data_IF_728620118310
#
_entry.id   IF_728620118310
#
_cell.length_a   1.000
_cell.length_b   1.000
_cell.length_c   1.000
_cell.angle_alpha   90.00
_cell.angle_beta   90.00
_cell.angle_gamma   90.00
#
_symmetry.space_group_name_H-M   'P 1'
#
loop_
_entity.id
_entity.type
_entity.pdbx_description
1 polymer ?
#
# COMPACT_ATOMS: atom_id res chain seq x y z
N UNK A 1 -23.26 -15.81 31.67
CA UNK A 1 -21.84 -15.68 31.80
C UNK A 1 -21.97 -14.44 31.41
N UNK A 2 -21.95 -13.23 32.58
CA UNK A 2 -21.64 -12.10 32.44
C UNK A 2 -20.24 -11.26 32.01
N UNK A 3 -20.27 -10.84 30.69
CA UNK A 3 -19.13 -10.32 30.16
C UNK A 3 -18.67 -9.17 30.81
N UNK A 4 -17.91 -9.31 31.98
CA UNK A 4 -17.33 -8.30 32.46
C UNK A 4 -17.04 -6.90 31.28
N UNK A 5 -17.54 -5.69 30.82
CA UNK A 5 -16.89 -4.61 29.90
C UNK A 5 -15.74 -4.48 30.54
N UNK A 6 -14.82 -4.19 30.53
CA UNK A 6 -13.19 -3.65 30.62
C UNK A 6 -13.16 -2.48 29.34
N UNK A 7 -13.71 -1.37 29.44
CA UNK A 7 -13.34 0.07 28.77
C UNK A 7 -12.20 0.00 29.17
N UNK A 8 -11.30 0.09 28.38
CA UNK A 8 -9.49 0.14 28.60
C UNK A 8 -9.96 2.20 29.05
N UNK A 9 -8.88 1.99 30.04
CA UNK A 9 -9.40 3.56 30.57
C UNK A 9 -7.09 3.97 30.03
N UNK A 10 -7.88 4.80 28.83
CA UNK A 10 -6.04 5.45 28.28
C UNK A 10 -5.80 4.42 27.29
N UNK A 11 -6.48 4.40 26.33
CA UNK A 11 -5.81 3.99 25.04
C UNK A 11 -4.90 4.85 24.22
N UNK A 12 -3.45 4.55 24.13
CA UNK A 12 -2.74 5.61 23.67
C UNK A 12 -2.54 5.04 22.06
N UNK A 13 -2.84 6.10 21.09
CA UNK A 13 -2.78 5.76 19.92
C UNK A 13 -1.22 5.76 19.13
N UNK A 14 -0.44 6.48 20.32
CA UNK A 14 1.08 6.17 20.16
C UNK A 14 2.14 7.23 19.88
N UNK A 15 2.60 7.91 19.09
CA UNK A 15 3.78 9.03 18.43
C UNK A 15 3.17 9.46 17.50
N UNK A 16 2.57 10.99 17.25
CA UNK A 16 2.95 11.39 15.99
C UNK A 16 3.92 12.58 15.69
N UNK A 17 4.78 12.61 14.49
CA UNK A 17 5.63 13.71 14.56
C UNK A 17 5.22 14.92 14.03
N UNK A 18 5.32 16.19 14.70
CA UNK A 18 4.92 17.18 14.11
C UNK A 18 5.30 17.73 12.98
N UNK A 19 4.13 18.33 12.29
CA UNK A 19 4.63 19.01 10.80
C UNK A 19 4.45 17.34 9.52
N UNK A 20 4.45 16.49 9.98
CA UNK A 20 3.84 15.47 9.07
C UNK A 20 2.68 15.35 9.07
N UNK A 21 2.50 14.67 7.47
CA UNK A 21 0.75 14.28 6.85
C UNK A 21 0.39 12.55 7.69
N UNK A 22 -1.12 12.74 8.37
CA UNK A 22 -0.78 11.31 8.52
C UNK A 22 -1.84 10.92 8.33
N UNK A 23 -2.36 9.63 8.05
CA UNK A 23 -3.59 8.88 7.45
C UNK A 23 -4.07 7.80 8.23
N UNK A 24 -5.34 8.41 9.57
CA UNK A 24 -5.80 7.35 10.61
C UNK A 24 -6.76 6.30 10.29
N UNK A 25 -6.91 5.07 9.64
CA UNK A 25 -7.72 4.77 9.39
C UNK A 25 -8.80 3.98 10.47
N UNK A 26 -9.71 3.80 10.47
CA UNK A 26 -10.77 4.24 11.36
C UNK A 26 -11.76 2.58 10.50
N UNK A 27 -12.43 1.76 11.62
CA UNK A 27 -13.13 0.31 11.12
C UNK A 27 -14.03 0.45 11.85
N UNK A 28 -15.55 0.19 11.81
CA UNK A 28 -16.30 0.41 12.68
C UNK A 28 -17.10 -0.97 11.64
N UNK A 29 -17.48 -1.84 13.17
CA UNK A 29 -17.86 -3.54 13.29
C UNK A 29 -19.02 -3.53 14.23
N UNK A 30 -19.49 -4.74 13.54
CA UNK A 30 -20.37 -5.04 15.04
C UNK A 30 -20.11 -6.05 15.52
N UNK A 31 -20.39 -6.86 16.97
CA UNK A 31 -20.07 -7.90 17.47
C UNK A 31 -19.80 -9.13 16.75
N UNK A 32 -19.93 -9.50 15.63
CA UNK A 32 -20.28 -10.28 14.61
C UNK A 32 -19.00 -10.20 13.49
N UNK A 33 -17.53 -8.66 13.55
CA UNK A 33 -17.21 -8.87 12.48
C UNK A 33 -17.82 -8.29 11.11
N UNK A 34 -19.03 -8.26 11.23
CA UNK A 34 -19.64 -7.34 10.05
C UNK A 34 -19.49 -5.86 9.92
N UNK A 35 -19.23 -5.12 9.06
CA UNK A 35 -19.20 -3.79 8.73
C UNK A 35 -20.39 -3.21 9.34
N UNK A 36 -20.29 -1.56 9.98
CA UNK A 36 -21.80 -1.07 10.28
C UNK A 36 -21.83 -0.34 9.22
N UNK A 37 -22.95 -0.24 8.49
CA UNK A 37 -22.94 1.02 6.95
C UNK A 37 -23.05 2.38 8.11
N UNK A 38 -22.27 3.59 7.62
CA UNK A 38 -22.30 4.53 8.01
C UNK A 38 -22.86 5.33 6.91
N UNK A 39 -23.49 5.33 6.06
CA UNK A 39 -24.36 5.83 4.87
C UNK A 39 -25.18 6.97 5.37
N UNK A 40 -25.52 8.42 4.99
CA UNK A 40 -25.73 9.44 5.98
C UNK A 40 -25.60 10.02 6.97
N UNK A 41 -23.81 9.45 7.66
CA UNK A 41 -23.47 10.30 8.40
C UNK A 41 -22.32 11.00 8.19
N UNK A 42 -22.24 11.73 9.88
CA UNK A 42 -20.95 12.79 9.40
C UNK A 42 -20.09 12.38 10.61
N UNK A 43 -18.63 12.53 10.63
CA UNK A 43 -18.05 12.01 10.88
C UNK A 43 -16.73 13.37 11.50
N UNK A 44 -17.38 13.34 12.82
CA UNK A 44 -15.85 15.02 13.67
C UNK A 44 -15.27 14.35 14.64
N UNK A 45 -13.69 14.65 13.95
CA UNK A 45 -12.27 14.19 14.75
C UNK A 45 -11.45 15.54 15.31
N UNK A 46 -11.61 15.77 16.63
CA UNK A 46 -11.32 16.73 17.63
C UNK A 46 -10.01 16.97 18.36
N UNK A 47 -9.51 17.64 18.35
CA UNK A 47 -7.86 17.09 19.34
C UNK A 47 -7.64 18.31 19.65
N UNK A 48 -7.54 18.05 21.37
CA UNK A 48 -7.19 18.79 22.70
C UNK A 48 -6.14 18.61 23.49
N UNK A 49 -5.36 19.28 24.01
CA UNK A 49 -4.31 19.37 24.75
C UNK A 49 -4.68 18.22 26.30
N UNK A 50 -5.57 18.82 26.87
CA UNK A 50 -6.44 18.09 27.79
C UNK A 50 -7.47 17.27 27.76
N UNK A 51 -7.61 16.60 27.82
CA UNK A 51 -9.28 15.17 28.02
C UNK A 51 -9.96 15.97 28.94
N UNK A 52 -10.11 16.65 30.10
CA UNK A 52 -10.72 17.42 31.08
C UNK A 52 -10.32 19.00 31.23
N UNK A 53 -10.97 19.45 30.15
CA UNK A 53 -11.05 21.59 29.97
C UNK A 53 -12.20 21.73 30.60
N UNK A 54 -12.04 22.83 31.15
CA UNK A 54 -13.85 23.34 31.99
C UNK A 54 -14.47 23.58 30.44
N UNK A 55 -13.55 23.53 29.57
CA UNK A 55 -14.54 24.28 27.95
C UNK A 55 -15.40 22.83 27.33
N UNK A 56 -16.60 23.46 27.42
CA UNK A 56 -17.39 22.56 26.55
C UNK A 56 -17.78 22.63 25.26
N UNK A 57 -16.57 23.95 25.04
CA UNK A 57 -16.55 24.21 23.07
C UNK A 57 -15.07 23.76 23.07
N UNK A 58 -15.47 23.20 21.51
CA UNK A 58 -14.25 22.87 20.72
C UNK A 58 -13.53 24.21 19.97
N UNK A 59 -13.60 25.27 20.87
CA UNK A 59 -13.12 26.38 20.04
C UNK A 59 -11.89 26.87 20.00
N UNK A 60 -11.46 25.78 21.26
CA UNK A 60 -10.21 25.44 21.51
C UNK A 60 -9.17 24.29 21.28
N UNK A 61 -9.69 23.55 20.40
CA UNK A 61 -9.31 22.30 19.33
C UNK A 61 -8.06 22.73 18.77
N UNK A 62 -7.11 21.93 19.05
CA UNK A 62 -5.91 22.03 18.05
C UNK A 62 -6.30 22.00 16.79
N UNK A 63 -7.12 20.70 16.47
CA UNK A 63 -7.15 20.32 15.13
C UNK A 63 -8.90 20.17 15.18
N UNK A 64 -9.80 21.10 14.57
CA UNK A 64 -11.13 20.44 14.08
C UNK A 64 -11.25 20.35 12.85
N UNK A 65 -12.20 19.31 12.91
CA UNK A 65 -12.38 18.50 11.30
C UNK A 65 -13.80 17.70 10.93
N UNK A 66 -14.38 17.97 10.16
CA UNK A 66 -16.32 17.44 9.80
C UNK A 66 -15.80 16.97 8.54
N UNK A 67 -16.03 15.80 8.35
CA UNK A 67 -15.90 15.00 6.85
C UNK A 67 -16.92 13.83 6.81
N UNK A 68 -17.42 13.79 5.54
CA UNK A 68 -18.07 12.55 5.56
C UNK A 68 -17.09 11.40 5.23
N UNK A 69 -17.56 9.74 6.20
CA UNK A 69 -17.02 8.87 5.63
C UNK A 69 -16.87 8.53 4.13
N UNK A 70 -15.47 8.03 4.43
CA UNK A 70 -15.10 7.68 2.11
C UNK A 70 -15.73 6.37 1.74
N UNK A 71 -15.71 5.92 3.02
CA UNK A 71 -15.94 3.78 2.50
C UNK A 71 -17.31 3.49 3.45
N UNK A 72 -18.54 4.26 3.25
CA UNK A 72 -19.59 4.11 5.08
C UNK A 72 -19.93 2.52 4.25
N UNK A 73 -20.42 2.34 3.28
CA UNK A 73 -20.86 0.90 3.38
C UNK A 73 -20.46 -0.22 4.40
N UNK A 74 -18.78 -0.18 3.88
CA UNK A 74 -17.66 -1.06 4.66
C UNK A 74 -17.39 -0.40 5.86
N UNK A 75 -18.26 0.38 6.46
CA UNK A 75 -18.02 0.72 7.57
C UNK A 75 -16.64 1.56 8.44
N UNK A 76 -16.16 1.71 6.88
CA UNK A 76 -14.66 2.44 6.99
C UNK A 76 -14.73 4.21 6.66
N UNK A 77 -13.12 4.70 7.36
CA UNK A 77 -13.32 5.74 7.17
C UNK A 77 -11.61 6.39 7.27
N UNK A 78 -11.03 7.62 7.13
CA UNK A 78 -9.88 7.70 7.13
C UNK A 78 -9.95 9.28 7.64
N UNK A 79 -8.98 9.25 8.64
CA UNK A 79 -9.07 10.93 9.30
C UNK A 79 -7.58 11.04 8.91
N UNK A 80 -7.89 12.26 7.81
CA UNK A 80 -6.11 12.47 6.81
C UNK A 80 -6.00 13.97 7.45
N UNK A 81 -5.33 13.96 8.46
CA UNK A 81 -4.23 14.89 8.67
C UNK A 81 -2.91 15.61 8.06
N UNK A 82 -3.35 16.79 7.10
CA UNK A 82 -2.00 17.47 6.77
C UNK A 82 -0.85 17.75 7.91
N UNK A 83 0.32 17.98 7.16
CA UNK A 83 1.42 18.87 7.88
C UNK A 83 1.08 19.92 8.42
N UNK A 84 0.01 20.79 8.51
CA UNK A 84 -0.42 22.06 8.82
C UNK A 84 -1.23 21.34 9.98
N UNK A 85 -2.04 20.42 10.23
CA UNK A 85 -2.87 20.18 11.22
C UNK A 85 -2.19 19.45 12.60
N UNK A 86 -0.94 18.59 11.85
CA UNK A 86 0.00 18.60 13.41
C UNK A 86 1.21 19.58 13.49
N UNK A 87 1.09 20.88 13.28
CA UNK A 87 1.98 21.98 12.97
C UNK A 87 1.91 22.40 15.01
N UNK A 88 1.92 22.16 15.49
CA UNK A 88 1.66 22.58 17.21
C UNK A 88 2.56 22.06 17.84
N UNK A 89 2.74 22.83 19.37
CA UNK A 89 3.74 22.38 20.20
C UNK A 89 3.89 21.31 20.49
N UNK A 90 5.13 20.74 20.12
CA UNK A 90 5.29 19.18 21.07
C UNK A 90 5.12 18.85 21.94
N UNK A 91 4.40 17.98 22.05
CA UNK A 91 4.13 17.10 23.89
C UNK A 91 3.83 16.07 24.12
N UNK A 92 3.61 15.32 25.57
CA UNK A 92 2.49 14.26 25.59
C UNK A 92 1.24 14.55 26.17
N UNK A 93 0.48 14.07 25.98
CA UNK A 93 -1.35 13.89 26.47
C UNK A 93 -1.87 14.68 25.74
N UNK A 94 -1.94 14.57 24.38
CA UNK A 94 -2.76 15.16 23.51
C UNK A 94 -3.63 14.06 23.36
N UNK A 95 -4.97 14.54 23.43
CA UNK A 95 -6.12 13.56 23.39
C UNK A 95 -7.03 14.12 21.99
N UNK A 96 -7.50 12.91 21.44
CA UNK A 96 -8.21 13.35 20.23
C UNK A 96 -9.41 12.25 20.57
N UNK A 97 -10.68 12.84 19.92
CA UNK A 97 -11.68 11.96 19.96
C UNK A 97 -12.47 11.91 18.70
N UNK A 98 -12.88 10.65 18.21
CA UNK A 98 -13.84 11.04 17.13
C UNK A 98 -15.38 10.23 17.54
N UNK A 99 -16.10 11.00 16.49
CA UNK A 99 -17.61 11.33 16.81
C UNK A 99 -18.21 11.16 15.25
N UNK A 100 -19.17 10.31 15.34
CA UNK A 100 -20.81 10.45 14.39
C UNK A 100 -21.66 10.79 14.72
N UNK A 101 -21.93 11.92 13.72
CA UNK A 101 -23.45 12.49 13.41
C UNK A 101 -24.22 11.45 12.99
N UNK A 102 -25.42 11.33 13.38
CA UNK A 102 -26.32 10.78 12.06
C UNK A 102 -27.23 12.17 11.55
N UNK A 103 -27.97 12.07 10.27
CA UNK A 103 -29.02 13.29 9.85
C UNK A 103 -29.85 13.42 11.20
N UNK A 104 -30.18 12.45 12.09
CA UNK A 104 -31.18 12.38 13.37
C UNK A 104 -30.83 13.71 14.40
N UNK A 105 -29.63 13.29 14.72
CA UNK A 105 -29.05 14.22 15.67
C UNK A 105 -28.42 13.28 16.21
N UNK A 106 -28.41 12.53 16.26
CA UNK A 106 -27.76 11.50 17.37
C UNK A 106 -26.39 11.41 17.24
N UNK A 107 -25.55 11.62 17.90
CA UNK A 107 -24.55 11.75 18.18
C UNK A 107 -23.64 10.34 19.19
N UNK A 108 -22.80 9.40 18.17
CA UNK A 108 -21.99 8.75 19.49
C UNK A 108 -20.08 9.21 19.11
N UNK A 109 -19.71 8.62 20.38
CA UNK A 109 -18.66 8.60 20.28
C UNK A 109 -17.63 7.27 20.05
N UNK A 110 -17.05 7.52 19.23
CA UNK A 110 -16.66 6.05 18.50
C UNK A 110 -15.10 5.62 19.12
N UNK A 111 -14.43 6.49 19.23
CA UNK A 111 -13.39 6.63 19.94
C UNK A 111 -12.62 8.22 20.97
N UNK A 112 -11.61 7.65 22.02
CA UNK A 112 -11.04 8.51 23.05
C UNK A 112 -9.99 8.46 23.02
N UNK A 113 -8.74 8.32 22.57
CA UNK A 113 -7.11 8.11 22.77
C UNK A 113 -6.29 9.48 23.14
N UNK A 114 -5.30 8.89 23.67
CA UNK A 114 -3.97 9.84 23.48
C UNK A 114 -3.24 9.69 22.90
N UNK A 115 -2.46 10.69 22.36
CA UNK A 115 -0.88 10.39 21.50
C UNK A 115 0.18 11.78 22.21
N UNK A 116 1.06 11.43 21.99
CA UNK A 116 2.49 12.15 22.11
C UNK A 116 2.59 12.86 20.66
N UNK A 117 2.80 14.33 20.33
CA UNK A 117 3.43 14.56 19.58
C UNK A 117 4.83 15.05 19.40
N UNK A 118 5.16 14.76 18.70
CA UNK A 118 6.86 14.69 19.10
C UNK A 118 7.74 15.89 17.56
N UNK A 119 8.31 16.44 18.63
CA UNK A 119 9.27 17.17 17.70
C UNK A 119 10.46 17.14 17.36
N UNK A 120 10.93 16.21 16.39
CA UNK A 120 12.59 15.72 15.42
C UNK A 120 13.22 16.46 15.63
N UNK A 121 14.15 16.45 15.39
CA UNK A 121 15.65 17.51 15.69
C UNK A 121 15.64 18.50 14.45
N UNK A 122 14.73 18.11 13.26
CA UNK A 122 14.90 19.11 12.21
C UNK A 122 13.51 20.21 12.40
N UNK A 123 13.89 21.38 12.50
CA UNK A 123 13.11 22.40 12.22
C UNK A 123 12.90 23.20 11.58
N UNK A 124 13.22 21.95 9.96
CA UNK A 124 13.24 22.75 8.53
C UNK A 124 12.13 23.17 8.04
N UNK A 125 11.36 23.81 7.40
CA UNK A 125 10.05 24.45 6.56
C UNK A 125 9.60 23.49 6.56
N UNK A 126 8.29 23.27 7.49
CA UNK A 126 7.20 22.47 6.94
C UNK A 126 6.50 22.83 5.81
N UNK A 127 6.70 21.72 4.56
CA UNK A 127 6.02 21.71 3.47
C UNK A 127 4.20 21.97 3.83
N UNK A 128 3.75 22.92 3.35
CA UNK A 128 2.18 23.24 3.50
C UNK A 128 1.48 22.50 2.16
N UNK A 129 1.25 21.11 2.68
CA UNK A 129 0.44 20.30 1.75
C UNK A 129 0.34 18.66 2.15
N UNK A 130 -0.57 17.83 1.44
CA UNK A 130 -0.63 16.96 1.84
C UNK A 130 0.61 15.76 0.87
N UNK A 131 1.73 16.08 1.69
CA UNK A 131 2.77 15.12 1.32
C UNK A 131 2.34 13.41 1.58
N UNK A 132 3.46 12.80 0.80
CA UNK A 132 3.15 10.74 0.75
C UNK A 132 2.43 11.50 2.20
N UNK A 133 1.35 10.16 2.83
CA UNK A 133 0.64 10.29 3.82
C UNK A 133 1.27 8.58 4.48
N UNK A 134 2.05 8.60 5.88
CA UNK A 134 2.28 7.72 6.21
C UNK A 134 1.03 7.10 6.78
N UNK A 135 0.59 5.80 6.71
CA UNK A 135 -0.95 5.45 7.02
C UNK A 135 -0.20 5.12 8.69
N UNK A 136 -0.82 5.51 9.26
CA UNK A 136 -0.84 5.23 11.08
C UNK A 136 -1.59 3.87 11.39
N UNK A 137 -1.53 3.34 12.95
CA UNK A 137 -2.28 2.29 13.25
C UNK A 137 -3.43 2.86 12.94
N UNK A 138 -4.12 1.46 12.53
CA UNK A 138 -5.73 1.34 12.54
C UNK A 138 -6.43 1.26 13.85
N UNK A 139 -7.83 2.22 14.25
CA UNK A 139 -8.22 2.29 15.03
C UNK A 139 -9.35 1.07 14.51
N UNK A 140 -10.15 -0.01 15.00
CA UNK A 140 -11.20 -0.72 14.66
C UNK A 140 -12.11 -0.46 16.03
N UNK A 141 -13.47 0.02 15.69
CA UNK A 141 -14.16 0.00 16.79
C UNK A 141 -15.62 -1.05 16.57
N UNK A 142 -15.65 -1.82 17.86
CA UNK A 142 -16.36 -2.83 17.58
C UNK A 142 -17.93 -1.92 18.16
N UNK A 143 -18.92 -2.12 17.87
CA UNK A 143 -20.39 -1.18 18.53
C UNK A 143 -21.38 -2.22 19.12
N UNK A 144 -21.38 -2.21 20.29
CA UNK A 144 -22.27 -3.08 21.35
C UNK A 144 -23.24 -2.01 21.08
N UNK A 145 -24.60 -3.09 20.55
CA UNK A 145 -25.93 -3.05 20.10
C UNK A 145 -26.76 -2.33 21.41
N UNK A 146 -26.24 -2.50 22.99
CA UNK A 146 -26.29 -1.17 24.15
C UNK A 146 -25.04 -1.34 25.20
N UNK A 147 -24.55 -0.25 24.48
CA UNK A 147 -23.44 0.26 25.35
C UNK A 147 -22.62 0.92 24.49
N UNK A 148 -21.45 1.55 25.46
CA UNK A 148 -19.92 1.98 25.05
C UNK A 148 -19.14 1.71 24.18
N UNK A 149 -19.22 2.02 22.44
CA UNK A 149 -18.23 1.02 22.20
C UNK A 149 -17.02 0.75 22.53
N UNK A 150 -16.43 -0.77 22.05
CA UNK A 150 -14.97 -1.06 22.25
C UNK A 150 -14.25 -0.94 21.26
N UNK A 151 -13.20 0.20 21.61
CA UNK A 151 -11.80 0.73 20.87
C UNK A 151 -11.09 0.19 21.22
N UNK A 152 -10.84 -0.29 19.67
CA UNK A 152 -8.93 -1.16 20.19
C UNK A 152 -7.87 -0.71 18.61
N UNK A 153 -7.12 0.03 19.58
CA UNK A 153 -5.58 0.32 18.13
C UNK A 153 -4.49 -0.84 18.18
N UNK A 154 -4.81 -1.42 16.76
CA UNK A 154 -4.43 -2.39 16.25
C UNK A 154 -3.15 -1.32 15.20
N UNK A 155 -1.81 -1.64 16.40
CA UNK A 155 -0.22 -1.02 15.35
C UNK A 155 -0.49 -1.74 13.87
N UNK A 156 -0.26 -1.17 13.36
CA UNK A 156 -0.57 -1.66 11.67
C UNK A 156 0.10 -3.08 11.44
N UNK A 157 -0.51 -4.36 11.64
CA UNK A 157 -0.13 -5.34 11.82
C UNK A 157 0.29 -5.62 9.84
N UNK A 158 1.26 -6.13 9.65
CA UNK A 158 1.22 -6.55 8.55
C UNK A 158 0.53 -8.15 8.24
N UNK A 159 -0.71 -8.11 7.78
CA UNK A 159 -1.89 -9.17 7.58
C UNK A 159 -0.89 -10.11 6.77
N UNK A 160 -1.20 -11.45 7.78
CA UNK A 160 -1.09 -13.06 7.28
C UNK A 160 -1.22 -12.88 5.51
N UNK A 161 -2.33 -12.01 5.22
CA UNK A 161 -2.58 -12.10 3.66
C UNK A 161 -1.34 -11.29 2.97
N UNK A 162 -1.09 -10.61 3.38
CA UNK A 162 0.61 -9.54 2.54
C UNK A 162 1.54 -10.43 3.09
N UNK A 163 2.13 -11.37 3.73
CA UNK A 163 3.09 -12.61 3.87
C UNK A 163 2.67 -13.33 3.20
N UNK A 164 1.76 -13.94 2.91
CA UNK A 164 1.34 -15.10 1.74
C UNK A 164 1.51 -14.10 0.62
N UNK A 165 1.15 -13.09 -0.01
CA UNK A 165 0.77 -12.45 -1.15
C UNK A 165 2.59 -12.36 -1.76
N UNK A 166 3.55 -11.79 -0.55
CA UNK A 166 4.90 -11.98 -1.13
C UNK A 166 5.28 -13.30 -0.70
N UNK A 167 4.87 -14.46 0.03
CA UNK A 167 5.57 -16.18 -0.49
C UNK A 167 5.43 -15.95 -2.14
N UNK A 168 4.24 -15.92 -2.26
CA UNK A 168 3.74 -16.41 -3.60
C UNK A 168 4.56 -15.56 -5.00
N UNK A 169 5.07 -14.10 -4.77
CA UNK A 169 5.83 -12.94 -5.14
C UNK A 169 6.88 -13.76 -5.13
N UNK A 170 7.32 -14.30 -4.28
CA UNK A 170 9.21 -15.05 -4.25
C UNK A 170 9.10 -16.26 -5.10
N UNK A 171 8.22 -16.76 -4.73
CA UNK A 171 7.97 -18.39 -5.70
C UNK A 171 8.07 -17.99 -7.10
N UNK A 172 7.35 -17.31 -7.40
CA UNK A 172 6.58 -16.42 -9.11
C UNK A 172 8.48 -16.04 -9.38
N UNK A 173 8.98 -15.27 -8.64
CA UNK A 173 10.26 -14.81 -9.11
C UNK A 173 10.86 -15.75 -9.23
N UNK A 174 11.33 -16.83 -7.94
CA UNK A 174 11.76 -18.60 -8.35
C UNK A 174 11.69 -19.33 -9.74
N UNK A 175 10.49 -18.84 -10.05
CA UNK A 175 9.89 -20.00 -10.91
C UNK A 175 10.59 -19.11 -12.71
N UNK A 176 10.52 -17.76 -12.60
CA UNK A 176 10.82 -17.01 -13.32
C UNK A 176 12.97 -16.59 -13.65
N UNK A 177 13.73 -16.57 -12.64
CA UNK A 177 14.78 -16.82 -12.73
C UNK A 177 15.38 -18.47 -13.95
N UNK A 178 14.46 -19.18 -12.50
CA UNK A 178 14.78 -20.64 -13.58
C UNK A 178 14.60 -20.77 -14.94
N UNK A 179 13.24 -20.16 -15.68
CA UNK A 179 12.83 -20.02 -16.92
C UNK A 179 14.07 -19.50 -17.90
N UNK A 180 14.69 -18.29 -17.13
CA UNK A 180 15.38 -16.84 -17.81
C UNK A 180 16.99 -18.19 -17.96
N UNK A 181 16.98 -18.49 -17.32
CA UNK A 181 18.44 -19.49 -16.80
C UNK A 181 18.47 -21.03 -18.17
N UNK A 182 16.85 -21.45 -18.64
CA UNK A 182 17.36 -22.25 -19.47
C UNK A 182 16.78 -21.17 -21.11
N UNK A 183 16.19 -20.20 -20.91
CA UNK A 183 16.51 -19.50 -22.34
C UNK A 183 17.48 -19.30 -22.58
N UNK A 184 18.79 -19.16 -21.47
CA UNK A 184 19.53 -18.16 -22.17
C UNK A 184 20.83 -19.37 -22.93
N UNK A 185 20.34 -20.59 -21.66
CA UNK A 185 21.05 -21.67 -22.62
C UNK A 185 20.74 -22.62 -23.99
N UNK A 186 19.43 -22.43 -24.03
CA UNK A 186 18.50 -22.31 -25.84
C UNK A 186 19.56 -21.49 -26.06
N UNK A 187 19.42 -20.15 -26.33
CA UNK A 187 20.25 -19.11 -27.13
C UNK A 187 21.00 -19.62 -27.12
N UNK A 188 22.37 -20.08 -26.40
CA UNK A 188 23.60 -20.52 -26.53
C UNK A 188 23.53 -21.26 -27.33
N UNK A 189 22.44 -22.53 -27.30
CA UNK A 189 22.87 -23.81 -28.73
C UNK A 189 22.48 -23.47 -29.54
N UNK A 190 20.88 -22.52 -29.79
CA UNK A 190 20.78 -21.85 -31.27
C UNK A 190 22.02 -20.76 -31.88
N UNK A 191 22.95 -20.52 -30.84
CA UNK A 191 24.14 -19.69 -31.21
C UNK A 191 25.00 -20.43 -32.05
N UNK A 192 25.55 -21.64 -31.45
CA UNK A 192 26.29 -22.78 -31.84
C UNK A 192 26.34 -23.09 -33.20
N UNK A 193 24.24 -23.75 -32.95
CA UNK A 193 24.34 -24.29 -34.32
C UNK A 193 23.98 -23.47 -35.74
N UNK A 194 23.62 -21.98 -35.32
CA UNK A 194 24.02 -21.26 -36.69
C UNK A 194 25.64 -21.05 -36.88
N UNK A 195 26.24 -20.95 -35.96
CA UNK A 195 27.83 -21.01 -36.54
C UNK A 195 28.60 -21.96 -37.17
N UNK A 196 27.66 -22.95 -36.98
CA UNK A 196 28.32 -24.20 -37.40
C UNK A 196 27.77 -23.86 -39.02
N UNK A 197 26.22 -23.92 -39.31
CA UNK A 197 25.81 -23.84 -40.55
C UNK A 197 26.05 -22.94 -41.34
N UNK A 198 26.46 -21.49 -40.88
CA UNK A 198 27.72 -20.68 -41.56
C UNK A 198 29.12 -21.19 -41.96
N UNK A 199 29.52 -22.21 -41.45
CA UNK A 199 30.55 -22.70 -41.61
C UNK A 199 30.52 -23.60 -42.98
N UNK A 200 29.53 -24.55 -42.56
CA UNK A 200 29.23 -25.53 -44.00
C UNK A 200 28.71 -24.50 -45.11
N UNK A 201 28.26 -24.03 -45.09
CA UNK A 201 27.53 -22.43 -46.28
C UNK A 201 29.16 -21.95 -46.89
N UNK A 202 30.09 -21.64 -45.85
CA UNK A 202 31.40 -21.25 -46.71
C UNK A 202 32.44 -21.99 -46.86
N UNK A 203 32.03 -23.32 -46.81
CA UNK A 203 32.68 -24.58 -47.59
C UNK A 203 31.73 -24.88 -48.50
N UNK A 204 30.48 -25.03 -48.92
CA UNK A 204 30.04 -25.35 -49.92
C UNK A 204 29.98 -24.12 -50.70
N UNK A 205 30.29 -22.84 -50.64
CA UNK A 205 30.47 -21.96 -51.79
C UNK A 205 31.70 -22.35 -52.71
N UNK A 206 32.98 -22.62 -52.46
CA UNK A 206 33.82 -23.14 -53.31
C UNK A 206 34.02 -24.30 -54.20
N UNK A 207 33.16 -25.04 -53.53
CA UNK A 207 32.56 -26.18 -54.71
C UNK A 207 32.14 -25.97 -55.30
N UNK A 208 30.51 -25.13 -54.89
CA UNK A 208 29.76 -25.22 -56.46
C UNK A 208 30.06 -23.98 -57.70
N UNK A 209 31.46 -23.30 -57.12
CA UNK A 209 31.77 -22.28 -58.21
C UNK A 209 33.00 -23.76 -59.49
N UNK A 210 33.48 -24.31 -58.25
CA UNK A 210 34.35 -25.56 -59.18
C UNK A 210 33.32 -26.27 -60.10
N UNK A 211 31.84 -26.82 -59.28
CA UNK A 211 31.03 -27.51 -60.47
C UNK A 211 30.78 -26.64 -61.47
N UNK A 212 30.48 -25.39 -61.20
CA UNK A 212 30.12 -24.52 -62.55
C UNK A 212 31.17 -24.18 -63.75
N UNK A 213 32.66 -24.28 -62.96
CA UNK A 213 33.65 -24.31 -64.06
C UNK A 213 33.63 -25.33 -64.76
N UNK A 214 33.11 -26.65 -64.09
CA UNK A 214 33.61 -27.95 -64.54
C UNK A 214 32.33 -28.19 -65.33
N UNK A 215 31.24 -27.17 -65.39
CA UNK A 215 30.33 -27.36 -66.19
C UNK A 215 30.56 -26.83 -67.22
N UNK A 216 30.81 -25.60 -67.01
CA UNK A 216 31.20 -24.61 -68.02
C UNK A 216 32.43 -25.38 -69.55
N UNK A 217 33.27 -26.22 -68.52
CA UNK A 217 34.39 -26.95 -69.94
C UNK A 217 33.76 -27.87 -70.58
N UNK A 218 32.80 -28.54 -69.95
CA UNK A 218 32.19 -29.78 -70.58
C UNK A 218 31.36 -29.18 -71.68
N UNK A 219 30.25 -28.38 -71.25
CA UNK A 219 29.88 -27.79 -72.12
C UNK A 219 30.48 -26.98 -73.64
N UNK A 220 31.54 -26.50 -73.36
CA UNK A 220 32.66 -25.96 -74.34
C UNK A 220 32.94 -27.22 -75.38
N UNK A 221 33.50 -28.55 -74.54
CA UNK A 221 33.87 -29.44 -75.09
C UNK A 221 32.72 -30.15 -75.86
N UNK A 222 31.19 -30.47 -75.77
CA UNK A 222 30.42 -31.09 -76.58
C UNK A 222 29.98 -30.10 -77.82
N UNK A 223 30.73 -29.13 -78.03
CA UNK A 223 30.36 -27.91 -78.89
C UNK A 223 31.63 -28.16 -80.02
N UNK A 224 32.32 -28.48 -79.31
CA UNK A 224 33.51 -28.96 -80.28
C UNK A 224 33.23 -30.02 -81.12
N UNK A 225 32.67 -30.77 -80.12
CA UNK A 225 32.37 -32.17 -80.51
C UNK A 225 31.20 -32.43 -81.67
N UNK A 226 30.14 -31.23 -81.58
CA UNK A 226 29.30 -31.40 -82.50
C UNK A 226 29.21 -30.39 -83.89
N UNK A 227 29.88 -29.34 -83.99
CA UNK A 227 30.55 -28.93 -84.99
C UNK A 227 31.40 -29.26 -86.07
#
# INVERSE_FOLDING_TARGET
>A
MAIQRVTPKNINYGEIDRGTSLTIPVRIINPEDNPVDLSGTRVAFTVKRNKYDFDMDDSRAYIKKDFEPQDPSNGRFWVQLSSKDTNFEPAPGYCFDIQIYRDDGIAFRVANLEFTLSGGPTNRTISDGIGDLPIGPEISVIVLGQGRPITVVTPFAVDSSINTQLGQIWSMLADIQNDISAMQEDIESLREAADSANTDILDIQPRLIEVEAEIADLEGRVIVLEG
#
